data_IF_700577573162
#
_entry.id   IF_700577573162
#
_cell.length_a   1.000
_cell.length_b   1.000
_cell.length_c   1.000
_cell.angle_alpha   90.00
_cell.angle_beta   90.00
_cell.angle_gamma   90.00
#
_symmetry.space_group_name_H-M   'P 1'
#
loop_
_entity.id
_entity.type
_entity.pdbx_description
1 polymer ?
#
# COMPACT_ATOMS: atom_id res chain seq x y z
N UNK A 1 26.88 4.69 9.63
CA UNK A 1 25.86 4.48 8.51
C UNK A 1 24.16 3.72 9.63
N UNK A 2 23.04 4.78 9.28
CA UNK A 2 21.98 4.46 10.16
C UNK A 2 21.12 3.81 9.61
N UNK A 3 20.55 2.20 9.87
CA UNK A 3 19.48 1.46 8.87
C UNK A 3 18.15 1.32 9.88
N UNK A 4 17.37 1.54 9.01
CA UNK A 4 16.13 1.41 9.56
C UNK A 4 14.89 -0.02 9.22
N UNK A 5 14.65 -1.00 10.14
CA UNK A 5 14.39 -2.18 9.47
C UNK A 5 12.97 -2.33 9.91
N UNK A 6 12.12 -2.55 9.22
CA UNK A 6 10.80 -2.87 9.46
C UNK A 6 10.61 -4.49 9.22
N UNK A 7 9.75 -5.37 10.19
CA UNK A 7 9.45 -6.52 10.21
C UNK A 7 7.74 -6.77 10.57
N UNK A 8 6.96 -7.08 9.34
CA UNK A 8 5.61 -7.66 9.71
C UNK A 8 5.25 -8.35 10.59
N UNK A 9 3.78 -8.63 11.30
CA UNK A 9 3.33 -9.99 11.85
C UNK A 9 3.71 -11.09 11.86
N UNK A 10 3.86 -11.65 10.44
CA UNK A 10 4.41 -12.62 10.02
C UNK A 10 5.83 -12.88 10.46
N UNK A 11 6.59 -12.14 10.44
CA UNK A 11 8.01 -11.92 10.61
C UNK A 11 8.25 -12.15 12.33
N UNK A 12 7.29 -11.78 13.03
CA UNK A 12 7.27 -11.99 14.47
C UNK A 12 6.31 -12.87 15.10
N UNK A 13 5.84 -13.47 14.43
CA UNK A 13 4.43 -14.34 14.75
C UNK A 13 4.42 -15.15 15.88
N UNK A 14 6.05 -15.54 16.54
CA UNK A 14 6.20 -16.68 17.57
C UNK A 14 7.47 -16.00 18.07
N UNK A 15 7.84 -16.60 19.60
CA UNK A 15 9.22 -16.47 20.11
C UNK A 15 10.58 -16.92 19.09
N UNK A 16 10.37 -17.76 18.33
CA UNK A 16 11.02 -18.28 17.40
C UNK A 16 11.63 -17.69 16.32
N UNK A 17 10.62 -16.85 15.53
CA UNK A 17 10.54 -15.49 14.74
C UNK A 17 10.89 -14.35 15.01
N UNK A 18 10.46 -14.41 16.58
CA UNK A 18 11.49 -13.07 17.15
C UNK A 18 13.19 -12.91 17.47
N UNK A 19 13.50 -14.42 17.57
CA UNK A 19 15.31 -14.72 17.63
C UNK A 19 15.86 -14.50 16.39
N UNK A 20 15.21 -14.99 15.13
CA UNK A 20 15.82 -15.21 14.03
C UNK A 20 15.67 -13.68 13.53
N UNK A 21 14.54 -12.55 13.58
CA UNK A 21 14.62 -10.93 13.62
C UNK A 21 15.66 -10.26 14.58
N UNK A 22 15.93 -10.61 15.76
CA UNK A 22 16.95 -10.25 16.86
C UNK A 22 18.08 -10.79 16.20
N UNK A 23 18.52 -11.85 15.24
CA UNK A 23 19.59 -12.33 14.64
C UNK A 23 20.14 -11.21 13.64
N UNK A 24 19.08 -10.86 13.17
CA UNK A 24 19.34 -10.01 11.45
C UNK A 24 19.69 -8.70 12.41
N UNK A 25 19.12 -8.09 13.21
CA UNK A 25 19.41 -6.91 13.72
C UNK A 25 20.71 -6.26 14.19
N UNK A 26 21.26 -8.00 14.91
CA UNK A 26 22.82 -7.93 15.39
C UNK A 26 23.37 -7.87 14.16
N UNK A 27 23.21 -8.42 13.26
CA UNK A 27 24.30 -8.40 12.21
C UNK A 27 23.86 -7.29 11.66
N UNK A 28 23.47 -6.79 11.28
CA UNK A 28 22.99 -5.45 10.61
C UNK A 28 23.41 -4.44 11.76
N UNK A 29 23.68 -4.88 13.17
CA UNK A 29 24.30 -3.50 13.78
C UNK A 29 25.75 -3.62 13.78
N UNK A 30 26.56 -5.07 12.88
CA UNK A 30 27.84 -5.55 12.91
C UNK A 30 28.23 -4.01 12.02
N UNK A 31 27.10 -4.39 10.94
CA UNK A 31 27.90 -3.98 9.11
C UNK A 31 27.29 -2.23 9.46
N UNK A 32 26.63 -1.97 10.34
CA UNK A 32 26.51 -0.85 10.47
C UNK A 32 26.01 -0.24 11.49
N UNK A 33 26.36 1.29 11.85
CA UNK A 33 26.89 1.40 13.21
C UNK A 33 25.49 1.69 14.36
N UNK A 34 24.24 2.29 13.66
CA UNK A 34 23.47 2.12 13.72
C UNK A 34 22.20 2.01 13.61
N UNK A 35 20.58 1.24 14.73
CA UNK A 35 20.13 0.39 13.52
C UNK A 35 18.62 0.54 14.88
N UNK A 36 17.79 1.38 13.68
CA UNK A 36 15.93 1.13 14.37
C UNK A 36 15.42 0.63 13.79
N UNK A 37 14.28 -0.63 14.85
CA UNK A 37 13.86 -1.78 14.31
C UNK A 37 12.21 -1.45 14.57
N UNK A 38 11.54 -0.75 13.60
CA UNK A 38 10.17 -1.42 13.75
C UNK A 38 9.09 -2.20 13.43
N UNK A 39 8.36 -2.99 14.09
CA UNK A 39 7.74 -3.93 14.31
C UNK A 39 5.89 -3.79 14.07
N UNK A 40 5.77 -4.62 13.39
CA UNK A 40 3.81 -5.15 13.43
C UNK A 40 3.51 -5.43 15.32
N UNK A 41 2.14 -5.54 15.15
CA UNK A 41 2.06 -6.81 15.94
C UNK A 41 2.11 -8.10 15.39
N UNK A 42 2.46 -9.30 16.69
CA UNK A 42 2.45 -10.76 16.52
C UNK A 42 1.86 -11.10 15.79
N UNK A 43 2.33 -11.60 14.84
CA UNK A 43 0.84 -12.36 13.81
C UNK A 43 -0.07 -12.16 13.19
N UNK A 44 -1.69 -12.57 13.85
CA UNK A 44 -2.59 -12.30 13.62
C UNK A 44 -3.34 -11.09 14.96
N UNK A 45 -2.71 -10.72 16.24
CA UNK A 45 -3.31 -10.34 17.23
C UNK A 45 -4.37 -9.19 17.02
N UNK A 46 -3.72 -8.41 16.23
CA UNK A 46 -4.55 -7.25 15.71
C UNK A 46 -6.10 -7.68 15.11
N UNK A 47 -5.87 -8.65 14.37
CA UNK A 47 -7.35 -9.37 13.67
C UNK A 47 -7.66 -9.66 14.64
N UNK A 48 -7.54 -10.74 15.62
CA UNK A 48 -8.44 -11.07 17.32
C UNK A 48 -8.59 -9.83 17.67
N UNK A 49 -7.93 -8.84 17.81
CA UNK A 49 -8.03 -7.77 18.77
C UNK A 49 -9.75 -7.19 17.98
N UNK A 50 -9.71 -7.19 16.59
CA UNK A 50 -10.44 -6.36 16.18
C UNK A 50 -12.06 -7.30 16.51
N UNK A 51 -11.56 -8.83 16.12
CA UNK A 51 -12.73 -9.87 16.00
C UNK A 51 -13.41 -9.84 17.84
N UNK A 52 -12.18 -9.08 18.69
CA UNK A 52 -12.95 -9.57 20.31
C UNK A 52 -13.67 -7.72 20.64
N UNK A 53 -13.31 -6.91 20.16
CA UNK A 53 -14.10 -5.51 20.12
C UNK A 53 -15.44 -5.75 19.31
N UNK A 54 -15.60 -6.16 18.29
CA UNK A 54 -16.74 -6.61 17.74
C UNK A 54 -17.79 -7.70 17.74
N UNK A 55 -17.54 -8.20 19.21
CA UNK A 55 -18.45 -9.09 19.85
C UNK A 55 -19.09 -8.57 20.62
N UNK A 56 -18.71 -7.31 21.18
CA UNK A 56 -18.79 -6.11 21.95
C UNK A 56 -20.13 -5.14 21.55
N UNK A 57 -19.88 -4.98 20.16
CA UNK A 57 -20.75 -4.09 19.23
C UNK A 57 -20.00 -4.28 17.72
N UNK A 58 -20.79 -4.22 16.82
CA UNK A 58 -20.74 -3.92 15.35
C UNK A 58 -19.97 -2.92 15.47
N UNK A 59 -20.11 -2.12 16.20
CA UNK A 59 -19.57 -0.78 15.53
C UNK A 59 -18.94 -0.39 16.78
N UNK A 60 -17.70 -0.73 16.80
CA UNK A 60 -16.85 -0.11 18.13
C UNK A 60 -16.73 1.25 18.04
N UNK A 61 -16.59 1.91 19.20
CA UNK A 61 -15.89 3.06 19.28
C UNK A 61 -14.25 3.36 18.18
N UNK A 62 -14.41 4.02 17.30
CA UNK A 62 -13.43 4.61 16.55
C UNK A 62 -12.19 4.80 17.62
N UNK A 63 -12.35 5.55 18.47
CA UNK A 63 -11.16 5.69 19.82
C UNK A 63 -10.32 4.92 19.94
N UNK A 64 -11.55 3.69 20.49
CA UNK A 64 -11.37 2.76 21.56
C UNK A 64 -10.66 1.94 20.96
N UNK A 65 -11.12 1.62 19.97
CA UNK A 65 -10.26 0.09 19.12
C UNK A 65 -9.19 0.71 18.72
N UNK A 66 -8.41 1.94 18.63
CA UNK A 66 -7.67 2.37 18.52
C UNK A 66 -6.57 2.16 20.03
N UNK A 67 -6.79 2.83 21.10
CA UNK A 67 -6.08 2.23 22.26
C UNK A 67 -6.09 0.90 22.28
N UNK A 68 -6.92 -0.04 21.66
CA UNK A 68 -7.46 -1.39 22.21
C UNK A 68 -6.08 -2.31 21.00
N UNK A 69 -5.90 -1.52 19.78
CA UNK A 69 -5.35 -2.34 18.64
C UNK A 69 -3.90 -2.15 18.94
N UNK A 70 -3.35 -0.75 19.40
CA UNK A 70 -1.54 -0.65 19.62
C UNK A 70 -1.40 -1.33 21.13
N UNK A 71 -1.89 -1.84 21.10
CA UNK A 71 -1.56 -2.86 22.66
C UNK A 71 -0.22 -4.00 21.46
N UNK A 72 -0.80 -4.72 20.50
CA UNK A 72 -0.05 -5.66 20.03
C UNK A 72 1.06 -5.37 19.49
N UNK A 73 1.12 -3.98 18.91
CA UNK A 73 2.79 -3.55 18.78
C UNK A 73 3.43 -3.20 19.90
N UNK A 74 3.47 -2.92 21.07
CA UNK A 74 3.51 -3.10 22.79
C UNK A 74 4.18 -4.50 23.09
N UNK A 75 3.40 -5.52 23.14
CA UNK A 75 3.67 -6.85 23.15
C UNK A 75 5.35 -7.41 22.37
N UNK A 76 5.30 -7.07 21.04
CA UNK A 76 6.36 -7.27 19.94
C UNK A 76 7.99 -6.81 20.28
N UNK A 77 7.14 -5.27 20.44
CA UNK A 77 8.67 -4.36 20.47
C UNK A 77 9.44 -4.81 21.98
N UNK A 78 8.51 -5.25 22.98
CA UNK A 78 8.69 -5.12 24.46
C UNK A 78 9.69 -6.40 24.67
N UNK A 79 9.19 -7.82 23.94
CA UNK A 79 9.71 -8.85 23.69
C UNK A 79 11.02 -9.37 22.64
N UNK A 80 10.82 -8.76 21.77
CA UNK A 80 12.12 -8.04 20.69
C UNK A 80 13.40 -7.71 21.38
N UNK A 81 12.76 -6.48 22.87
CA UNK A 81 13.99 -5.89 23.38
C UNK A 81 14.62 -6.85 24.34
N UNK A 82 13.35 -7.82 24.91
CA UNK A 82 14.33 -8.77 26.30
C UNK A 82 15.24 -10.00 25.36
N UNK A 83 14.45 -9.93 24.30
CA UNK A 83 15.47 -11.13 23.35
C UNK A 83 16.70 -10.63 22.76
N UNK A 84 16.77 -9.16 22.42
CA UNK A 84 18.51 -8.78 22.34
C UNK A 84 19.07 -8.81 23.44
N UNK A 85 18.21 -8.12 24.83
CA UNK A 85 18.79 -8.15 25.71
C UNK A 85 19.42 -9.58 26.22
N UNK A 86 18.93 -10.64 26.54
CA UNK A 86 19.39 -12.10 26.92
C UNK A 86 20.60 -12.41 25.53
N UNK A 87 20.54 -11.66 24.39
CA UNK A 87 21.57 -12.08 23.40
C UNK A 87 23.00 -11.10 23.93
N UNK A 88 22.54 -10.67 24.63
CA UNK A 88 24.11 -9.63 25.22
C UNK A 88 23.79 -8.23 24.14
N UNK A 89 23.03 -7.74 23.84
CA UNK A 89 22.94 -6.18 22.96
C UNK A 89 22.22 -5.53 23.62
N UNK A 90 22.63 -4.25 23.53
CA UNK A 90 21.63 -3.21 24.27
C UNK A 90 20.55 -2.65 23.54
N UNK A 91 19.64 -2.74 24.24
CA UNK A 91 18.02 -2.39 23.63
C UNK A 91 17.30 -1.84 24.25
N UNK A 92 16.65 -1.24 23.23
CA UNK A 92 15.02 -0.45 24.14
C UNK A 92 14.29 -0.07 23.55
N UNK A 93 13.06 -0.52 23.82
CA UNK A 93 11.33 -0.68 23.11
C UNK A 93 11.01 0.56 23.80
N UNK A 94 10.10 1.54 22.50
CA UNK A 94 10.28 3.13 22.27
C UNK A 94 8.43 2.50 21.79
N UNK A 95 7.29 3.16 22.46
CA UNK A 95 6.28 3.64 21.53
C UNK A 95 5.75 4.99 20.96
N UNK A 96 5.01 5.09 20.50
CA UNK A 96 4.49 6.47 19.99
C UNK A 96 4.27 7.79 20.99
N UNK A 97 4.07 7.23 22.18
CA UNK A 97 4.65 8.42 23.09
C UNK A 97 5.74 8.90 24.00
N UNK A 98 6.50 7.92 23.50
CA UNK A 98 8.01 7.94 24.44
C UNK A 98 8.50 8.13 23.31
N UNK A 99 8.25 8.47 21.80
CA UNK A 99 8.75 8.89 20.70
C UNK A 99 7.72 10.16 20.11
N UNK A 100 7.24 11.26 20.46
CA UNK A 100 5.94 11.62 19.84
C UNK A 100 5.94 12.16 18.63
N UNK A 101 4.86 10.64 18.31
CA UNK A 101 4.59 10.71 16.75
C UNK A 101 3.43 11.08 16.45
N UNK A 102 3.33 13.15 16.06
CA UNK A 102 2.39 13.33 16.43
C UNK A 102 1.45 13.38 14.94
N UNK A 103 -0.24 13.20 15.15
CA UNK A 103 -0.79 12.78 13.82
C UNK A 103 -1.94 13.66 14.03
N UNK A 104 -2.59 13.11 12.66
CA UNK A 104 -4.29 14.23 12.23
C UNK A 104 -5.30 13.03 13.65
N UNK A 105 -6.40 13.73 14.23
CA UNK A 105 -7.11 13.39 15.03
C UNK A 105 -7.88 12.16 13.70
N UNK A 106 -7.74 11.32 13.28
CA UNK A 106 -8.58 10.84 12.23
C UNK A 106 -8.24 9.38 13.15
N UNK A 107 -9.24 8.91 13.81
CA UNK A 107 -8.95 7.21 14.09
C UNK A 107 -8.84 6.34 13.01
N UNK A 108 -8.24 5.48 12.80
CA UNK A 108 -8.23 4.10 12.44
C UNK A 108 -7.64 4.59 10.98
N UNK A 109 -7.17 5.71 10.66
CA UNK A 109 -6.44 6.56 9.53
C UNK A 109 -5.72 7.67 9.76
N UNK A 110 -4.97 7.83 10.75
CA UNK A 110 -4.32 9.11 10.92
C UNK A 110 -3.09 9.41 9.97
N UNK A 111 -2.48 10.18 10.30
CA UNK A 111 -1.33 10.38 9.19
C UNK A 111 -0.30 11.51 10.14
N UNK A 112 0.90 11.20 9.31
CA UNK A 112 2.02 11.92 11.09
C UNK A 112 1.55 13.56 10.13
N UNK A 113 2.15 14.11 11.51
CA UNK A 113 2.55 15.85 11.19
C UNK A 113 3.58 15.84 11.86
N UNK A 114 4.45 15.30 12.64
CA UNK A 114 5.37 15.45 13.18
C UNK A 114 5.84 14.45 13.91
N UNK A 115 7.62 13.93 14.20
CA UNK A 115 7.96 12.91 14.53
C UNK A 115 9.08 13.97 15.13
N UNK A 116 9.28 13.43 16.66
CA UNK A 116 10.46 14.18 17.90
C UNK A 116 11.08 12.51 17.55
N UNK A 117 12.23 13.27 17.04
CA UNK A 117 13.33 12.12 17.35
C UNK A 117 14.63 12.32 18.22
N UNK A 118 14.65 12.83 19.13
CA UNK A 118 15.53 13.10 20.24
C UNK A 118 16.09 12.08 20.84
N UNK A 119 14.87 11.25 21.45
CA UNK A 119 14.79 10.00 22.19
C UNK A 119 15.30 9.01 21.37
N UNK A 120 15.18 8.81 20.49
CA UNK A 120 15.57 8.00 19.18
C UNK A 120 17.10 7.59 19.35
N UNK A 121 17.21 9.04 18.85
CA UNK A 121 19.16 9.72 18.69
C UNK A 121 19.90 9.09 20.13
N UNK A 122 19.50 10.17 21.07
CA UNK A 122 20.10 9.25 22.13
C UNK A 122 20.25 8.10 22.76
N UNK A 123 19.20 7.17 22.69
CA UNK A 123 19.29 5.96 23.12
C UNK A 123 20.48 5.56 21.30
N UNK A 124 20.24 5.51 20.25
CA UNK A 124 21.34 5.70 19.27
C UNK A 124 22.88 5.86 19.70
N UNK A 125 23.54 6.87 20.18
CA UNK A 125 24.29 6.94 20.72
C UNK A 125 24.80 6.45 21.83
N UNK A 126 24.07 5.97 22.88
CA UNK A 126 24.57 5.11 23.84
C UNK A 126 24.57 3.16 23.26
N UNK A 127 24.64 3.20 21.88
CA UNK A 127 24.75 2.26 21.20
C UNK A 127 23.91 1.18 21.25
N UNK A 128 22.92 1.70 21.40
CA UNK A 128 21.53 0.38 21.65
C UNK A 128 20.95 0.55 20.68
N UNK A 129 20.39 -0.78 19.97
CA UNK A 129 19.62 -1.12 19.28
C UNK A 129 18.08 -0.56 19.54
N UNK A 130 17.44 0.33 18.95
CA UNK A 130 15.81 1.29 19.33
C UNK A 130 14.98 0.35 18.73
N UNK A 131 14.13 -0.37 19.44
CA UNK A 131 13.04 -0.92 18.48
C UNK A 131 11.55 0.43 19.15
N UNK A 132 11.20 0.30 17.88
CA UNK A 132 9.85 1.61 17.51
C UNK A 132 8.37 0.76 17.49
N UNK A 133 7.52 0.96 18.25
CA UNK A 133 6.35 0.23 17.37
C UNK A 133 5.64 0.61 16.35
N UNK A 134 5.28 -0.06 15.67
CA UNK A 134 4.87 0.81 13.97
C UNK A 134 3.41 1.21 14.45
N UNK A 135 2.64 1.40 13.50
CA UNK A 135 1.07 1.66 13.15
C UNK A 135 0.77 3.00 14.39
N UNK A 136 1.43 3.09 15.25
CA UNK A 136 0.72 4.29 16.47
C UNK A 136 1.25 5.78 16.23
N UNK A 137 -0.14 6.33 16.57
CA UNK A 137 0.60 7.83 16.66
C UNK A 137 0.19 8.50 17.87
N UNK A 138 -0.22 10.13 18.38
CA UNK A 138 -0.75 10.49 19.24
C UNK A 138 -1.18 12.27 18.45
N UNK A 139 -2.34 12.26 18.93
CA UNK A 139 -3.35 13.07 18.26
C UNK A 139 -2.77 14.42 19.04
N UNK A 140 -3.74 15.53 18.71
CA UNK A 140 -4.06 17.22 19.44
C UNK A 140 -4.30 16.84 20.79
N UNK A 141 -4.96 15.91 20.99
CA UNK A 141 -5.52 15.85 22.44
C UNK A 141 -4.96 14.96 23.35
N UNK A 142 -3.74 14.46 22.91
CA UNK A 142 -3.34 12.77 23.29
C UNK A 142 -3.39 11.61 23.51
N UNK A 143 -4.57 11.84 22.69
CA UNK A 143 -5.10 9.84 22.16
C UNK A 143 -4.70 9.54 21.37
N UNK A 144 -4.47 8.51 21.48
CA UNK A 144 -3.57 7.50 20.43
C UNK A 144 -4.23 7.02 19.40
N UNK A 145 -3.36 6.98 18.56
CA UNK A 145 -4.36 7.36 16.92
C UNK A 145 -3.84 5.89 16.41
N UNK A 146 -4.28 5.29 14.94
CA UNK A 146 -3.61 4.15 14.43
C UNK A 146 -3.41 4.33 13.11
N UNK A 147 -2.43 4.12 12.13
CA UNK A 147 -2.04 4.80 10.65
C UNK A 147 -3.42 4.18 9.72
N UNK A 148 -3.65 2.84 10.28
CA UNK A 148 -4.60 2.11 9.11
C UNK A 148 -3.67 0.80 8.60
N UNK A 149 -3.72 0.37 8.04
CA UNK A 149 -3.38 -0.60 6.92
C UNK A 149 -2.05 -0.11 6.32
N UNK A 150 -0.67 -1.16 6.49
CA UNK A 150 0.36 -0.81 6.10
C UNK A 150 0.73 0.55 6.77
N UNK A 151 0.30 0.38 8.08
CA UNK A 151 1.06 1.90 9.42
C UNK A 151 2.27 1.47 9.69
N UNK A 152 3.19 -0.02 10.14
CA UNK A 152 4.18 -0.26 10.25
C UNK A 152 5.06 0.29 9.03
N UNK A 153 4.88 -0.05 8.22
CA UNK A 153 5.61 0.03 6.70
C UNK A 153 5.85 2.26 6.94
N UNK A 154 4.72 2.62 7.04
CA UNK A 154 4.59 4.00 7.02
C UNK A 154 5.76 4.51 8.03
N UNK A 155 5.25 4.24 9.64
CA UNK A 155 5.83 4.57 10.52
C UNK A 155 7.50 4.43 9.89
N UNK A 156 7.96 2.97 9.90
CA UNK A 156 9.36 2.99 8.97
C UNK A 156 9.90 3.75 8.26
N UNK A 157 9.18 4.32 7.52
CA UNK A 157 9.51 5.18 6.55
C UNK A 157 9.59 6.60 6.62
N UNK A 158 8.30 6.91 7.55
CA UNK A 158 8.34 8.56 8.27
C UNK A 158 10.11 8.51 9.11
N UNK A 159 10.08 7.70 10.09
CA UNK A 159 11.28 7.25 11.02
C UNK A 159 12.91 7.49 10.21
N UNK A 160 12.87 6.67 8.92
CA UNK A 160 13.96 7.02 8.17
C UNK A 160 14.33 8.15 7.80
N UNK A 161 12.90 9.23 7.34
CA UNK A 161 12.96 10.41 6.76
C UNK A 161 13.49 11.21 8.00
N UNK A 162 12.74 11.22 9.03
CA UNK A 162 13.06 12.25 10.62
C UNK A 162 14.64 11.91 10.67
N UNK A 163 14.73 10.62 10.84
CA UNK A 163 16.62 10.27 11.25
C UNK A 163 17.50 10.24 10.33
N UNK A 164 17.14 10.71 9.12
CA UNK A 164 18.19 11.06 7.58
C UNK A 164 18.74 9.23 7.44
N UNK A 165 18.06 8.47 7.80
CA UNK A 165 18.62 7.13 7.51
C UNK A 165 19.22 6.88 6.02
N UNK A 166 20.03 6.29 6.12
CA UNK A 166 21.11 5.25 4.49
C UNK A 166 19.95 4.89 3.85
N UNK A 167 19.31 3.69 4.45
CA UNK A 167 18.60 3.16 4.35
C UNK A 167 17.16 2.74 5.13
N UNK A 168 16.04 2.07 4.28
CA UNK A 168 14.12 1.84 4.82
C UNK A 168 14.72 0.58 4.12
N UNK A 169 15.27 -0.67 5.40
CA UNK A 169 14.37 -2.20 5.03
C UNK A 169 13.38 -2.27 5.31
N UNK A 170 12.32 -2.65 4.50
CA UNK A 170 10.85 -3.66 5.12
C UNK A 170 11.58 -4.93 4.10
N UNK A 171 10.92 -5.62 5.43
CA UNK A 171 11.01 -7.45 5.84
C UNK A 171 9.42 -7.77 5.82
N UNK A 172 9.29 -8.31 4.57
CA UNK A 172 7.97 -8.96 4.43
C UNK A 172 7.85 -10.27 3.84
N UNK A 173 6.73 -11.19 3.46
CA UNK A 173 7.11 -12.65 3.06
C UNK A 173 7.69 -12.73 1.61
N UNK A 174 7.56 -11.55 0.66
CA UNK A 174 8.56 -12.14 -0.28
C UNK A 174 9.64 -11.35 -0.64
N UNK A 175 10.73 -11.74 -1.37
CA UNK A 175 12.00 -11.49 -1.29
C UNK A 175 12.53 -10.58 -2.42
N UNK A 176 11.38 -9.44 -2.57
CA UNK A 176 11.34 -8.06 -3.28
C UNK A 176 10.27 -7.89 -4.56
N UNK A 177 10.39 -7.24 -5.59
CA UNK A 177 9.62 -6.85 -6.44
C UNK A 177 9.38 -7.62 -7.87
N UNK A 178 8.57 -8.19 -8.38
CA UNK A 178 8.69 -8.92 -9.74
C UNK A 178 7.83 -8.43 -10.85
N UNK A 179 8.33 -8.52 -12.13
CA UNK A 179 7.67 -8.24 -12.67
C UNK A 179 6.24 -8.16 -13.20
N UNK A 180 5.83 -9.43 -12.21
CA UNK A 180 4.01 -10.16 -12.62
C UNK A 180 4.08 -11.11 -10.77
N UNK A 181 3.13 -10.94 -10.19
CA UNK A 181 2.72 -11.84 -9.34
C UNK A 181 3.29 -13.50 -9.60
N UNK A 182 4.27 -13.86 -8.94
CA UNK A 182 5.44 -15.70 -9.38
C UNK A 182 4.29 -16.33 -8.88
N UNK A 183 2.72 -16.31 -8.29
CA UNK A 183 1.58 -17.24 -8.07
C UNK A 183 1.06 -17.04 -9.39
N UNK A 184 0.58 -16.09 -10.68
CA UNK A 184 -0.07 -16.16 -11.61
C UNK A 184 1.05 -16.10 -12.40
N UNK A 185 2.10 -16.12 -12.43
CA UNK A 185 3.10 -15.75 -13.40
C UNK A 185 4.81 -16.54 -13.02
N UNK A 186 4.67 -17.93 -13.02
CA UNK A 186 5.99 -18.47 -12.23
C UNK A 186 7.09 -18.06 -12.76
N UNK A 187 7.42 -17.82 -14.14
CA UNK A 187 8.94 -17.08 -14.84
C UNK A 187 8.85 -15.63 -14.74
N UNK A 188 7.78 -15.36 -13.50
CA UNK A 188 8.00 -13.86 -13.23
C UNK A 188 9.53 -13.51 -12.99
N UNK A 189 10.17 -12.49 -13.15
CA UNK A 189 11.32 -12.02 -12.66
C UNK A 189 11.64 -10.79 -11.66
N UNK A 190 12.41 -11.98 -10.73
CA UNK A 190 12.70 -10.52 -9.60
C UNK A 190 13.75 -8.99 -10.09
N UNK A 191 12.86 -7.78 -9.57
CA UNK A 191 13.97 -7.01 -10.06
C UNK A 191 14.57 -6.38 -8.55
N UNK A 192 16.35 -5.76 -9.82
CA UNK A 192 16.98 -5.33 -8.50
C UNK A 192 16.90 -3.70 -8.18
N UNK A 193 16.03 -3.29 -8.69
CA UNK A 193 15.61 -2.13 -8.27
C UNK A 193 14.04 -1.20 -9.39
N UNK A 194 13.77 -0.52 -8.60
CA UNK A 194 12.27 -0.02 -9.26
C UNK A 194 12.04 1.59 -8.97
N UNK A 195 11.57 2.30 -9.65
CA UNK A 195 11.34 3.94 -9.03
C UNK A 195 10.10 3.57 -8.34
N UNK A 196 10.11 5.06 -7.63
CA UNK A 196 8.97 5.17 -6.58
C UNK A 196 7.40 5.31 -7.52
N UNK A 197 7.54 5.86 -8.58
CA UNK A 197 6.43 5.99 -9.69
C UNK A 197 6.29 4.69 -10.29
N UNK A 198 7.09 3.80 -10.44
CA UNK A 198 6.46 2.81 -10.86
C UNK A 198 6.14 1.50 -9.74
N UNK A 199 6.95 1.55 -8.61
CA UNK A 199 6.02 0.82 -7.18
C UNK A 199 4.99 1.53 -6.89
N UNK A 200 4.61 3.49 -6.95
CA UNK A 200 3.43 3.43 -6.62
C UNK A 200 2.42 2.42 -7.63
N UNK A 201 2.12 2.79 -8.76
CA UNK A 201 1.55 2.17 -9.69
C UNK A 201 0.97 0.82 -9.35
N UNK A 202 2.23 -0.27 -9.46
CA UNK A 202 1.99 -1.69 -9.16
C UNK A 202 1.39 -2.00 -7.71
N UNK A 203 1.88 -1.03 -6.66
CA UNK A 203 0.74 -1.18 -5.05
C UNK A 203 -0.07 -0.74 -5.11
N UNK A 204 -0.85 0.30 -6.25
CA UNK A 204 -1.88 0.61 -6.69
C UNK A 204 -2.60 -0.72 -6.79
N UNK A 205 -2.01 -1.40 -7.55
CA UNK A 205 -2.61 -2.27 -8.85
C UNK A 205 -2.45 -3.68 -8.38
N UNK A 206 -2.75 -3.97 -6.75
CA UNK A 206 -2.55 -5.14 -6.23
C UNK A 206 -0.68 -6.06 -6.04
N UNK A 207 -0.44 -5.51 -6.23
CA UNK A 207 0.92 -5.98 -6.13
C UNK A 207 1.45 -5.66 -4.43
N UNK A 208 0.76 -6.60 -3.73
CA UNK A 208 0.61 -6.55 -2.52
C UNK A 208 2.19 -6.25 -1.40
N UNK A 209 2.81 -5.78 -2.30
CA UNK A 209 4.45 -6.15 -1.60
C UNK A 209 4.89 -4.48 -0.69
N UNK A 210 4.36 -3.57 -0.89
CA UNK A 210 4.36 -2.27 -0.20
C UNK A 210 2.72 -1.77 -0.26
N UNK A 211 2.79 -1.09 0.70
CA UNK A 211 1.30 0.09 1.27
C UNK A 211 2.24 1.24 0.16
N UNK A 212 0.89 1.91 -0.65
CA UNK A 212 1.03 2.67 -1.39
C UNK A 212 1.57 4.08 -0.41
N UNK A 213 0.96 4.61 0.50
CA UNK A 213 1.54 5.33 1.44
C UNK A 213 2.59 5.41 2.33
N UNK A 214 3.77 4.57 2.39
CA UNK A 214 4.64 4.19 2.37
C UNK A 214 5.92 4.71 1.48
N UNK A 215 5.09 4.56 -0.22
CA UNK A 215 6.09 5.01 -1.40
C UNK A 215 6.04 6.23 -1.25
N UNK A 216 4.83 6.89 -1.10
CA UNK A 216 4.81 8.04 -1.35
C UNK A 216 5.43 8.70 -0.27
N UNK A 217 5.61 8.66 0.73
CA UNK A 217 6.53 9.20 2.05
C UNK A 217 7.86 9.33 1.70
N UNK A 218 8.58 7.93 1.66
CA UNK A 218 9.78 7.67 0.47
C UNK A 218 10.08 8.74 -0.84
N UNK A 219 9.09 8.85 -1.69
CA UNK A 219 9.40 9.78 -2.72
C UNK A 219 9.60 11.12 -2.49
N UNK A 220 8.70 11.75 -1.61
CA UNK A 220 8.47 12.77 -0.99
C UNK A 220 10.09 13.46 -0.61
N UNK A 221 10.44 12.51 0.56
CA UNK A 221 11.55 12.53 1.51
C UNK A 221 12.89 11.95 0.52
N UNK A 222 12.62 11.42 -0.53
CA UNK A 222 14.05 10.61 -1.19
C UNK A 222 14.48 9.91 -0.03
N UNK A 223 13.60 8.86 0.69
CA UNK A 223 14.19 7.80 1.36
C UNK A 223 14.44 6.34 0.54
N UNK A 224 15.70 5.96 0.25
CA UNK A 224 15.69 4.72 -0.14
C UNK A 224 15.10 3.22 0.47
N UNK A 225 14.57 2.82 -0.02
CA UNK A 225 13.79 1.52 0.23
C UNK A 225 14.88 0.60 0.25
N UNK A 226 14.88 -0.61 0.50
CA UNK A 226 15.09 -2.47 -0.16
C UNK A 226 14.23 -3.39 0.64
N UNK A 227 13.21 -3.55 -0.03
CA UNK A 227 12.57 -4.71 0.04
C UNK A 227 13.40 -6.17 0.33
N UNK A 228 13.17 -6.69 1.14
CA UNK A 228 13.69 -7.79 1.43
C UNK A 228 12.78 -8.69 1.78
N UNK A 229 13.04 -10.61 1.91
CA UNK A 229 12.40 -11.75 2.63
C UNK A 229 12.70 -11.28 4.41
N UNK A 230 11.88 -11.93 4.82
CA UNK A 230 11.76 -12.16 6.23
C UNK A 230 12.52 -13.35 6.33
N UNK A 231 12.54 -14.38 5.54
CA UNK A 231 12.30 -16.28 5.17
C UNK A 231 13.84 -16.30 5.06
N UNK A 232 14.09 -15.65 3.72
CA UNK A 232 15.72 -16.11 3.51
C UNK A 232 16.78 -15.06 3.26
N UNK A 233 17.78 -14.93 2.92
CA UNK A 233 18.92 -13.73 2.39
C UNK A 233 19.15 -13.60 1.34
N UNK A 234 17.94 -14.04 0.32
CA UNK A 234 18.08 -13.01 -0.98
C UNK A 234 18.09 -12.11 -0.81
N UNK A 235 18.95 -11.58 -1.87
CA UNK A 235 18.79 -10.03 -2.35
C UNK A 235 17.55 -9.69 -2.20
N UNK A 236 17.38 -7.90 -2.25
CA UNK A 236 15.80 -7.49 -2.52
C UNK A 236 15.90 -6.54 -3.37
N UNK A 237 15.09 -6.03 -3.49
CA UNK A 237 14.46 -4.78 -5.11
C UNK A 237 14.68 -3.72 -4.20
N UNK A 238 15.45 -2.79 -4.62
CA UNK A 238 15.77 -1.46 -4.24
C UNK A 238 14.81 -0.20 -4.74
N UNK A 239 14.05 0.73 -3.83
CA UNK A 239 12.90 1.61 -4.68
C UNK A 239 13.66 2.37 -4.21
N UNK A 240 13.63 3.28 -5.64
CA UNK A 240 14.28 5.12 -5.59
C UNK A 240 14.15 6.09 -6.32
N UNK A 241 14.59 7.06 -6.56
CA UNK A 241 13.88 7.81 -7.53
C UNK A 241 14.58 7.57 -9.04
N UNK A 242 15.93 7.20 -8.97
CA UNK A 242 15.97 6.69 -10.13
C UNK A 242 16.89 5.14 -10.29
N UNK A 243 16.90 4.36 -11.16
CA UNK A 243 17.47 3.59 -11.30
C UNK A 243 18.71 3.67 -11.90
N UNK A 244 20.07 2.36 -11.73
CA UNK A 244 21.40 2.53 -12.25
C UNK A 244 21.13 2.49 -13.73
N UNK A 245 20.35 1.63 -14.55
CA UNK A 245 20.40 0.97 -16.15
C UNK A 245 19.63 1.57 -16.65
N UNK A 246 20.01 1.06 -17.46
CA UNK A 246 18.91 1.80 -18.43
C UNK A 246 17.80 0.45 -18.78
N UNK A 247 16.71 1.13 -18.25
CA UNK A 247 15.61 0.70 -18.18
C UNK A 247 14.94 -0.64 -19.80
N UNK A 248 14.18 -1.51 -19.25
CA UNK A 248 13.20 -2.14 -19.92
C UNK A 248 12.06 -1.49 -20.22
N UNK A 249 11.48 -1.27 -21.42
CA UNK A 249 10.45 -0.44 -21.59
C UNK A 249 9.43 -0.83 -20.68
N UNK A 250 9.25 -2.17 -20.09
CA UNK A 250 7.91 -2.11 -19.02
C UNK A 250 8.74 -2.67 -17.83
N UNK A 251 8.13 -1.99 -17.27
CA UNK A 251 8.66 -2.79 -15.38
C UNK A 251 7.73 -4.10 -15.18
N UNK A 252 6.49 -3.93 -15.24
CA UNK A 252 5.45 -4.71 -14.99
C UNK A 252 4.05 -4.97 -15.24
N UNK A 253 3.50 -6.16 -14.92
CA UNK A 253 2.10 -6.32 -15.04
C UNK A 253 1.27 -6.87 -14.17
N UNK A 254 0.42 -6.18 -13.79
CA UNK A 254 -0.61 -6.60 -12.61
C UNK A 254 -2.01 -6.25 -12.33
N UNK A 255 -2.83 -7.06 -11.92
CA UNK A 255 -4.21 -7.20 -11.84
C UNK A 255 -4.67 -6.66 -10.44
N UNK A 256 -5.89 -6.42 -10.78
CA UNK A 256 -6.73 -5.58 -9.28
C UNK A 256 -7.87 -6.02 -9.45
N UNK A 257 -8.59 -7.46 -8.94
CA UNK A 257 -9.69 -7.99 -8.87
C UNK A 257 -10.43 -7.38 -7.62
N UNK A 258 -10.11 -6.82 -6.83
CA UNK A 258 -10.68 -5.75 -5.80
C UNK A 258 -11.62 -4.68 -6.39
N UNK A 259 -12.70 -4.81 -7.16
CA UNK A 259 -12.66 -3.40 -8.33
C UNK A 259 -14.62 -4.15 -8.71
N UNK A 260 -15.40 -2.76 -8.74
CA UNK A 260 -16.58 -3.27 -8.94
C UNK A 260 -16.89 -1.70 -9.91
N UNK A 261 -16.95 -1.62 -11.11
CA UNK A 261 -17.80 -0.71 -12.04
C UNK A 261 -19.42 -0.46 -11.83
N UNK A 262 -19.53 0.67 -11.70
CA UNK A 262 -20.35 1.64 -11.34
C UNK A 262 -20.47 2.68 -12.63
N UNK A 263 -21.90 2.52 -13.41
CA UNK A 263 -22.24 3.08 -14.33
C UNK A 263 -23.43 4.11 -13.86
N UNK A 264 -23.24 5.54 -14.14
CA UNK A 264 -24.20 6.84 -13.95
C UNK A 264 -24.62 7.46 -15.43
N UNK A 265 -26.08 7.02 -15.70
CA UNK A 265 -26.30 7.30 -17.09
C UNK A 265 -27.41 8.61 -17.32
N UNK A 266 -28.06 9.46 -17.69
CA UNK A 266 -28.68 10.33 -17.71
C UNK A 266 -28.35 11.57 -17.13
N UNK A 267 -27.16 11.36 -16.65
CA UNK A 267 -26.80 13.21 -15.89
C UNK A 267 -27.21 14.31 -16.82
N UNK A 268 -27.60 15.21 -16.62
CA UNK A 268 -27.55 16.77 -17.25
C UNK A 268 -26.54 17.08 -17.44
N UNK A 269 -26.34 17.78 -18.86
CA UNK A 269 -25.28 18.27 -19.28
C UNK A 269 -24.72 19.91 -18.86
N UNK A 270 -25.64 19.99 -17.49
CA UNK A 270 -24.81 21.60 -16.96
C UNK A 270 -23.22 21.02 -16.29
N UNK A 271 -23.09 21.83 -16.94
CA UNK A 271 -21.44 22.57 -15.86
C UNK A 271 -21.17 21.60 -14.52
N UNK A 272 -22.40 21.65 -13.95
CA UNK A 272 -22.20 21.11 -12.39
C UNK A 272 -22.53 19.95 -12.10
N UNK A 273 -22.85 19.31 -13.25
CA UNK A 273 -23.86 17.73 -12.89
C UNK A 273 -22.54 16.85 -12.18
N UNK A 274 -21.55 16.76 -12.94
CA UNK A 274 -20.35 15.81 -12.60
C UNK A 274 -19.82 16.42 -11.37
N UNK A 275 -19.62 17.47 -11.03
CA UNK A 275 -19.16 18.03 -9.83
C UNK A 275 -19.94 17.80 -8.90
N UNK A 276 -21.73 17.40 -8.67
CA UNK A 276 -22.47 17.10 -7.76
C UNK A 276 -21.85 15.90 -7.48
N UNK A 277 -21.76 14.67 -8.50
CA UNK A 277 -21.94 13.17 -8.19
C UNK A 277 -20.01 13.14 -7.45
N UNK A 278 -19.26 13.83 -7.93
CA UNK A 278 -18.26 13.53 -7.31
C UNK A 278 -17.99 14.14 -5.84
N UNK A 279 -18.40 15.34 -5.71
CA UNK A 279 -19.08 16.15 -4.18
C UNK A 279 -19.73 15.20 -3.47
N UNK A 280 -20.53 14.54 -3.91
CA UNK A 280 -21.22 13.53 -3.07
C UNK A 280 -20.93 12.47 -2.52
N UNK A 281 -19.54 12.16 -3.63
CA UNK A 281 -18.96 10.97 -3.09
C UNK A 281 -17.60 11.14 -2.38
N UNK A 282 -16.90 12.26 -2.42
CA UNK A 282 -16.40 12.92 -1.48
C UNK A 282 -16.17 13.53 -0.02
N UNK A 283 -17.61 13.87 -0.04
CA UNK A 283 -18.30 14.04 1.30
C UNK A 283 -18.32 13.06 2.11
N UNK A 284 -19.41 11.30 1.32
CA UNK A 284 -18.97 10.27 1.71
C UNK A 284 -17.68 9.45 2.00
N UNK A 285 -16.68 9.87 1.91
CA UNK A 285 -15.37 9.08 1.70
C UNK A 285 -15.22 7.79 1.23
N UNK A 286 -15.81 7.95 -0.62
CA UNK A 286 -15.93 7.27 -1.38
C UNK A 286 -15.17 7.06 -2.20
N UNK A 287 -13.73 6.62 -2.85
CA UNK A 287 -12.69 7.16 -3.51
C UNK A 287 -13.05 6.42 -4.55
N UNK A 288 -13.12 7.08 -5.91
CA UNK A 288 -12.85 6.44 -7.49
C UNK A 288 -11.80 6.20 -7.87
N UNK A 289 -11.54 5.25 -8.62
CA UNK A 289 -9.79 5.41 -8.94
C UNK A 289 -10.04 5.08 -11.20
N UNK A 290 -10.64 4.51 -11.65
CA UNK A 290 -10.58 4.88 -13.21
C UNK A 290 -11.98 5.75 -12.92
N UNK A 291 -12.27 6.56 -14.17
CA UNK A 291 -13.03 7.38 -14.32
C UNK A 291 -13.39 7.75 -15.70
N UNK A 292 -14.47 7.45 -16.61
CA UNK A 292 -14.54 7.95 -18.50
C UNK A 292 -16.14 8.37 -18.12
N UNK A 293 -15.83 9.39 -18.79
CA UNK A 293 -17.30 10.26 -18.83
C UNK A 293 -17.25 10.58 -20.56
N UNK A 294 -18.30 10.17 -20.75
CA UNK A 294 -18.96 10.61 -22.01
C UNK A 294 -20.18 10.91 -22.11
N UNK A 295 -20.66 11.72 -23.56
CA UNK A 295 -21.53 12.50 -23.57
C UNK A 295 -22.54 11.85 -24.89
N UNK A 296 -23.74 11.63 -24.52
CA UNK A 296 -25.03 10.74 -25.06
C UNK A 296 -25.51 11.54 -26.10
N UNK A 297 -25.72 11.38 -27.29
CA UNK A 297 -26.64 11.74 -28.33
C UNK A 297 -27.44 12.87 -28.25
N UNK A 298 -28.52 12.17 -27.22
CA UNK A 298 -29.79 13.11 -26.42
C UNK A 298 -29.17 14.26 -25.62
N UNK A 299 -27.56 14.31 -25.47
CA UNK A 299 -26.89 15.69 -25.08
C UNK A 299 -26.84 15.45 -23.33
N UNK A 300 -27.06 13.81 -23.50
CA UNK A 300 -26.76 13.72 -21.33
C UNK A 300 -25.82 12.98 -21.34
N UNK A 301 -24.97 13.12 -19.83
CA UNK A 301 -23.54 12.79 -19.81
C UNK A 301 -23.92 11.27 -19.08
N UNK A 302 -23.12 10.32 -19.31
CA UNK A 302 -22.67 8.89 -18.76
C UNK A 302 -21.67 8.81 -18.15
N UNK A 303 -21.41 8.69 -16.97
CA UNK A 303 -20.05 8.29 -16.24
C UNK A 303 -20.04 7.41 -15.55
N UNK A 304 -18.75 6.43 -15.99
CA UNK A 304 -18.70 4.89 -15.57
C UNK A 304 -17.26 5.35 -14.95
N UNK A 305 -17.21 4.73 -13.72
CA UNK A 305 -16.06 4.88 -12.49
C UNK A 305 -16.04 3.47 -11.71
N UNK A 306 -14.91 3.16 -11.35
CA UNK A 306 -14.62 1.80 -10.58
C UNK A 306 -14.80 2.81 -9.42
N UNK A 307 -14.86 1.61 -8.24
CA UNK A 307 -14.74 1.75 -6.48
C UNK A 307 -14.05 0.27 -6.64
N UNK A 308 -13.68 0.07 -4.85
CA UNK A 308 -13.17 -0.79 -4.59
C UNK A 308 -14.73 -1.73 -4.39
N UNK A 309 -14.58 -3.29 -4.28
CA UNK A 309 -15.90 -4.17 -3.93
C UNK A 309 -16.77 -3.79 -2.94
N UNK A 310 -15.89 -3.55 -1.68
CA UNK A 310 -16.29 -3.20 -0.36
C UNK A 310 -17.21 -1.92 -0.24
N UNK A 311 -17.20 -0.96 -1.05
CA UNK A 311 -17.69 0.24 -1.22
C UNK A 311 -18.76 0.12 -1.92
N UNK A 312 -18.83 -0.80 -3.06
CA UNK A 312 -19.68 -0.90 -4.02
C UNK A 312 -21.51 -0.38 -3.49
N UNK A 313 -21.99 -1.61 -2.77
CA UNK A 313 -23.62 -1.32 -2.42
C UNK A 313 -23.77 -0.06 -1.35
N UNK A 314 -22.52 0.21 -0.60
CA UNK A 314 -22.79 1.93 0.07
C UNK A 314 -22.85 2.74 -1.34
N UNK A 315 -22.07 2.91 -2.34
CA UNK A 315 -22.37 4.20 -3.23
C UNK A 315 -23.23 3.52 -3.93
N UNK A 316 -23.63 2.32 -4.75
CA UNK A 316 -25.22 2.10 -4.88
C UNK A 316 -26.46 2.94 -4.37
N UNK A 317 -26.20 2.65 -2.79
CA UNK A 317 -27.25 3.10 -1.85
C UNK A 317 -27.54 4.40 -1.82
N UNK A 318 -26.00 5.44 -1.74
CA UNK A 318 -26.18 6.46 -1.73
C UNK A 318 -26.63 7.27 -3.04
N UNK A 319 -25.87 6.59 -4.37
CA UNK A 319 -26.27 7.17 -5.69
C UNK A 319 -28.01 7.04 -6.09
N UNK A 320 -29.02 5.74 -5.52
CA UNK A 320 -30.06 5.99 -5.18
C UNK A 320 -31.10 6.87 -4.31
N UNK A 321 -30.66 6.96 -3.24
CA UNK A 321 -30.99 8.20 -2.75
C UNK A 321 -30.65 9.22 -3.04
N UNK A 322 -30.05 9.54 -3.82
CA UNK A 322 -29.63 11.38 -4.33
C UNK A 322 -30.12 11.24 -6.16
N UNK A 323 -30.72 9.80 -6.75
CA UNK A 323 -31.37 10.14 -7.91
C UNK A 323 -31.82 10.96 -8.38
N UNK A 324 -32.78 11.65 -7.91
CA UNK A 324 -33.05 12.76 -8.35
C UNK A 324 -32.70 14.23 -7.86
N UNK A 325 -31.86 14.57 -7.20
CA UNK A 325 -31.05 15.64 -6.99
C UNK A 325 -29.71 15.73 -7.99
N UNK A 326 -29.32 14.52 -8.55
CA UNK A 326 -28.55 14.43 -9.85
C UNK A 326 -28.75 14.32 -10.94
N UNK A 327 -29.95 13.73 -11.42
CA UNK A 327 -30.94 13.45 -12.64
C UNK A 327 -30.32 12.63 -13.08
N UNK A 328 -30.51 11.26 -12.39
CA UNK A 328 -30.05 9.75 -12.81
C UNK A 328 -31.24 9.28 -13.12
N UNK A 329 -30.79 8.71 -14.57
CA UNK A 329 -32.18 7.77 -15.47
C UNK A 329 -31.62 6.89 -15.47
N UNK A 330 -30.10 6.05 -15.25
CA UNK A 330 -30.03 4.93 -15.06
C UNK A 330 -28.99 4.71 -14.17
N UNK A 331 -28.77 3.47 -13.85
CA UNK A 331 -27.39 3.09 -12.63
C UNK A 331 -27.47 1.70 -12.82
N UNK A 332 -26.20 1.53 -13.37
CA UNK A 332 -26.04 0.05 -13.54
C UNK A 332 -24.61 -0.28 -12.80
N UNK A 333 -24.05 -1.80 -12.55
CA UNK A 333 -23.25 -1.78 -11.46
C UNK A 333 -22.37 -3.34 -11.92
N UNK A 334 -21.45 -3.39 -11.98
CA UNK A 334 -20.87 -4.97 -12.34
C UNK A 334 -19.74 -4.79 -11.22
N UNK A 335 -19.17 -6.01 -11.13
CA UNK A 335 -18.41 -6.69 -9.48
C UNK A 335 -17.61 -7.89 -10.06
N UNK A 336 -17.76 -8.07 -11.14
CA UNK A 336 -17.08 -9.59 -12.31
C UNK A 336 -15.75 -8.83 -12.62
N UNK A 337 -15.39 -7.23 -12.63
CA UNK A 337 -14.67 -7.28 -13.55
C UNK A 337 -13.39 -6.90 -12.79
N UNK A 338 -12.06 -6.78 -13.67
CA UNK A 338 -11.12 -6.63 -12.96
C UNK A 338 -9.98 -5.85 -13.77
N UNK A 339 -9.39 -4.84 -13.17
CA UNK A 339 -7.89 -4.32 -13.93
C UNK A 339 -6.85 -5.01 -13.91
N UNK A 340 -6.59 -4.94 -15.57
CA UNK A 340 -5.06 -5.55 -15.71
C UNK A 340 -4.46 -4.31 -16.57
N UNK A 341 -3.11 -4.03 -16.43
CA UNK A 341 -2.12 -2.80 -16.45
C UNK A 341 -0.71 -3.35 -16.34
N UNK A 342 -0.74 -2.91 -17.52
CA UNK A 342 1.18 -3.05 -17.88
C UNK A 342 1.87 -1.25 -17.22
N UNK A 343 2.92 -1.45 -17.03
CA UNK A 343 3.49 -0.38 -16.01
C UNK A 343 4.83 -0.56 -16.57
N UNK A 344 5.31 0.64 -16.83
CA UNK A 344 6.81 1.29 -16.99
C UNK A 344 6.92 2.42 -17.68
N UNK A 345 8.40 3.18 -17.27
CA UNK A 345 8.10 4.46 -17.98
C UNK A 345 8.56 4.86 -18.92
N UNK A 346 9.12 3.22 -20.06
CA UNK A 346 9.26 3.62 -21.36
C UNK A 346 7.51 3.21 -22.20
N UNK A 347 6.07 3.69 -21.10
CA UNK A 347 5.36 3.73 -22.06
C UNK A 347 5.12 5.22 -22.87
N UNK A 348 5.52 6.18 -22.00
CA UNK A 348 5.72 7.41 -22.79
C UNK A 348 6.69 7.88 -23.74
N UNK A 349 7.54 7.14 -24.09
CA UNK A 349 8.45 7.14 -25.36
C UNK A 349 8.62 6.17 -26.47
N UNK A 350 7.40 5.31 -25.99
CA UNK A 350 7.60 4.27 -27.13
C UNK A 350 6.13 4.12 -27.42
N UNK A 351 5.64 4.41 -29.32
CA UNK A 351 4.32 4.25 -29.85
C UNK A 351 4.25 3.13 -29.45
N UNK A 352 3.15 2.37 -29.97
CA UNK A 352 2.97 0.77 -30.12
C UNK A 352 2.81 -0.09 -28.67
N UNK A 353 3.03 0.30 -27.16
CA UNK A 353 2.92 -0.73 -26.21
C UNK A 353 1.35 -0.86 -25.97
N UNK A 354 0.68 0.67 -26.38
CA UNK A 354 -0.44 -0.06 -26.35
C UNK A 354 -1.36 -0.53 -27.57
N UNK A 355 -0.76 -0.99 -28.48
CA UNK A 355 -1.27 -1.81 -29.32
C UNK A 355 -1.03 -3.09 -29.12
N UNK A 356 0.14 -3.50 -28.60
CA UNK A 356 0.93 -4.71 -28.30
C UNK A 356 -0.36 -5.37 -27.28
N UNK A 357 -0.31 -4.21 -25.99
CA UNK A 357 -1.08 -4.69 -24.82
C UNK A 357 -2.47 -5.46 -25.37
N UNK A 358 -3.24 -4.41 -26.04
CA UNK A 358 -4.50 -5.42 -26.57
C UNK A 358 -4.29 -5.90 -28.03
N UNK A 359 -3.49 -6.22 -28.77
CA UNK A 359 -3.29 -7.23 -29.31
C UNK A 359 -3.16 -8.13 -29.04
N UNK A 360 -2.19 -8.59 -27.82
CA UNK A 360 -2.07 -9.47 -26.52
C UNK A 360 -3.36 -9.97 -25.96
N UNK A 361 -4.31 -9.10 -25.58
CA UNK A 361 -5.38 -8.95 -24.77
C UNK A 361 -6.57 -10.28 -26.40
N UNK A 362 -6.70 -9.31 -27.27
CA UNK A 362 -7.12 -9.96 -28.55
C UNK A 362 -7.09 -11.07 -28.78
N UNK A 363 -5.62 -11.38 -28.76
CA UNK A 363 -5.17 -12.86 -29.16
C UNK A 363 -5.72 -14.09 -28.00
N UNK A 364 -6.48 -13.21 -26.87
CA UNK A 364 -7.30 -14.68 -25.95
C UNK A 364 -8.34 -14.25 -26.01
N UNK A 365 -9.37 -13.81 -26.93
CA UNK A 365 -10.39 -13.11 -27.08
C UNK A 365 -10.92 -12.75 -26.12
N UNK A 366 -10.32 -11.80 -25.06
CA UNK A 366 -10.37 -10.76 -24.20
C UNK A 366 -10.93 -9.71 -24.79
N UNK A 367 -12.29 -9.00 -24.51
CA UNK A 367 -12.71 -7.99 -24.62
C UNK A 367 -12.48 -6.80 -23.42
N UNK A 368 -12.10 -5.74 -23.81
CA UNK A 368 -12.11 -4.29 -22.55
C UNK A 368 -13.31 -3.51 -22.67
N UNK A 369 -13.18 -3.20 -21.76
CA UNK A 369 -14.51 -2.60 -21.30
C UNK A 369 -14.43 -0.93 -20.63
N UNK A 370 -13.07 -0.87 -20.32
CA UNK A 370 -12.87 0.58 -20.11
C UNK A 370 -11.37 0.75 -20.00
N UNK A 371 -10.73 1.99 -20.65
CA UNK A 371 -9.43 1.56 -21.25
C UNK A 371 -8.61 3.33 -20.40
N UNK A 372 -7.75 3.25 -19.83
CA UNK A 372 -7.10 4.45 -19.10
C UNK A 372 -5.65 4.61 -19.35
N UNK A 373 -4.60 5.34 -19.55
CA UNK A 373 -3.47 5.65 -19.93
C UNK A 373 -2.98 6.83 -19.15
N UNK A 374 -1.65 6.70 -18.80
CA UNK A 374 -0.64 7.94 -17.79
C UNK A 374 0.21 7.71 -18.90
N UNK A 375 1.55 8.44 -18.22
CA UNK A 375 3.14 8.07 -18.48
C UNK A 375 3.38 7.10 -18.48
N UNK A 376 2.94 6.61 -17.23
CA UNK A 376 3.94 5.31 -16.87
C UNK A 376 2.94 3.70 -16.92
N UNK A 377 1.46 3.93 -17.53
CA UNK A 377 0.92 3.00 -17.18
C UNK A 377 -0.43 3.02 -18.23
N UNK A 378 -0.76 1.74 -18.63
CA UNK A 378 -2.04 1.64 -19.62
C UNK A 378 -2.96 0.75 -18.53
N UNK A 379 -4.06 0.62 -18.58
CA UNK A 379 -4.89 -0.54 -17.70
C UNK A 379 -6.37 -0.64 -18.86
N UNK A 380 -6.93 -2.13 -18.70
CA UNK A 380 -7.51 -2.24 -19.39
C UNK A 380 -8.56 -2.99 -17.71
N UNK A 381 -9.90 -2.24 -18.13
CA UNK A 381 -10.94 -3.29 -17.21
C UNK A 381 -11.52 -4.52 -18.33
N UNK A 382 -11.35 -5.87 -17.83
CA UNK A 382 -12.02 -6.73 -18.30
C UNK A 382 -12.80 -7.55 -17.41
N UNK A 383 -13.43 -8.86 -18.06
CA UNK A 383 -14.58 -9.60 -16.89
C UNK A 383 -13.58 -10.23 -16.12
N UNK A 384 -13.31 -10.56 -15.14
CA UNK A 384 -12.88 -10.88 -13.74
C UNK A 384 -12.36 -12.44 -13.96
N UNK A 385 -12.90 -13.12 -14.28
CA UNK A 385 -12.63 -15.10 -15.15
C UNK A 385 -11.44 -14.34 -16.09
N UNK A 386 -10.87 -13.86 -16.88
CA UNK A 386 -10.00 -13.46 -17.61
C UNK A 386 -8.24 -12.80 -16.99
N UNK A 387 -8.73 -12.32 -16.29
CA UNK A 387 -7.76 -11.34 -15.05
C UNK A 387 -6.18 -12.50 -15.24
N UNK A 388 -6.24 -13.62 -14.58
CA UNK A 388 -4.89 -14.04 -14.27
C UNK A 388 -4.70 -14.65 -15.79
N UNK A 389 -5.42 -15.08 -16.97
CA UNK A 389 -4.91 -15.32 -18.15
C UNK A 389 -4.34 -14.15 -19.23
N UNK A 390 -4.77 -12.98 -18.63
CA UNK A 390 -4.52 -11.54 -19.36
C UNK A 390 -2.99 -11.43 -18.70
N UNK A 391 -2.67 -11.61 -17.40
CA UNK A 391 -1.83 -11.31 -16.77
C UNK A 391 -0.21 -11.97 -17.45
N UNK A 392 -0.64 -13.57 -17.40
CA UNK A 392 0.17 -14.44 -18.55
C UNK A 392 0.56 -13.91 -19.72
N UNK A 393 -0.53 -13.90 -20.41
CA UNK A 393 -0.25 -13.42 -21.99
C UNK A 393 0.65 -12.11 -22.09
N UNK A 394 -0.04 -10.88 -20.98
CA UNK A 394 0.76 -9.95 -21.07
C UNK A 394 2.28 -10.22 -20.67
N UNK A 395 2.29 -11.03 -19.82
CA UNK A 395 3.97 -11.04 -18.99
C UNK A 395 4.99 -11.59 -20.45
N UNK A 396 4.04 -12.62 -21.32
CA UNK A 396 5.16 -13.64 -22.09
C UNK A 396 5.11 -12.26 -23.08
N UNK A 397 4.33 -11.47 -23.80
CA UNK A 397 4.22 -10.57 -24.64
C UNK A 397 5.52 -9.10 -24.39
N UNK A 398 5.77 -9.64 -23.21
CA UNK A 398 6.74 -7.84 -22.93
C UNK A 398 7.74 -8.43 -22.24
N UNK A 399 8.18 -9.59 -21.61
CA UNK A 399 9.20 -10.16 -20.91
C UNK A 399 9.61 -11.20 -21.43
N UNK A 400 9.04 -12.33 -22.52
CA UNK A 400 9.70 -13.30 -23.13
C UNK A 400 9.87 -12.80 -24.68
#
# INVERSE_FOLDING_TARGET
MLTVMKFGGSSVADLEHIRNVANRCIAKQRESSQVVVVLSAMGKTTDNLIATAKQITEQPSRRELDMLLTTGEQVSVSLMAMTLISMGVSAVSLNAWQVPMHTTSNYQNARFKRIDSERIRKELDANKIVIVTGFQGINKYEDITTLGRGGSDTTAVALAAELHADVCEIYTDVDGVYTADPRVVPNAHKMTEITYDEMLEMASLGAKVLHSRCVEIAKKYGVELLVCSSLNHNSGTIVREKTKMEKMLISGVAADKNVAKIRVAGLGNEPNSTFRLLNLLDKNKLNIDVMIQSLGKDGTKSVSFTVAKSDMLRVLDLLNENKDYLGIKKLDSDENVAKVSVIGAGIRSHSGVAAKMFGALASIDVNTEMVTTSEIRITALIDEAYADLAVRKLHETFFD
#
